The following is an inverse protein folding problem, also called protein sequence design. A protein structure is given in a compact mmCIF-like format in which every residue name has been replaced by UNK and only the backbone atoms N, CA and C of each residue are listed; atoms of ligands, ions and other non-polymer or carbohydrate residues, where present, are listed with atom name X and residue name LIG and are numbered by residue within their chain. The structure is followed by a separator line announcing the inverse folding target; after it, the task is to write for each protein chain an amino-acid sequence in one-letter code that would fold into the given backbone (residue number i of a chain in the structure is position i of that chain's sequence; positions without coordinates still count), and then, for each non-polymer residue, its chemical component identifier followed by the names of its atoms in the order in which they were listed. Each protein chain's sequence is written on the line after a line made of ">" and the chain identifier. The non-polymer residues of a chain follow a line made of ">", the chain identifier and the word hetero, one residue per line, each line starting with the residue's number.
data_IF_716330400639
#
_entry.id   IF_716330400639
#
_cell.length_a   1.000
_cell.length_b   1.000
_cell.length_c   1.000
_cell.angle_alpha   90.00
_cell.angle_beta   90.00
_cell.angle_gamma   90.00
#
_symmetry.space_group_name_H-M   'P 1'
#
loop_
_entity.id
_entity.type
_entity.pdbx_description
1 polymer ?
#
# COMPACT_ATOMS: atom_id res chain seq x y z
N UNK A 1 -0.93 14.17 30.61
CA UNK A 1 -1.74 14.48 28.91
C UNK A 1 -0.63 14.20 28.26
N UNK A 2 -0.54 13.34 27.63
CA UNK A 2 0.79 13.00 26.73
C UNK A 2 0.56 13.15 25.22
N UNK A 3 0.83 14.56 24.80
CA UNK A 3 0.81 14.65 22.85
C UNK A 3 2.04 14.06 22.40
N UNK A 4 1.58 12.57 21.96
CA UNK A 4 2.87 12.37 21.58
C UNK A 4 3.36 13.46 20.25
N UNK A 5 4.48 13.91 19.86
CA UNK A 5 4.86 14.64 18.69
C UNK A 5 4.87 14.19 17.36
N UNK A 6 4.36 12.92 17.27
CA UNK A 6 5.09 12.05 16.22
C UNK A 6 3.38 11.50 15.60
N UNK A 7 3.49 11.67 14.18
CA UNK A 7 1.97 11.69 13.62
C UNK A 7 1.85 9.60 13.67
N UNK A 8 0.76 9.60 14.34
CA UNK A 8 0.08 8.48 14.69
C UNK A 8 0.43 7.56 13.48
N UNK A 9 0.70 6.00 14.07
CA UNK A 9 0.49 4.94 12.84
C UNK A 9 -0.85 5.20 11.90
N UNK A 10 -0.55 5.03 10.62
CA UNK A 10 -1.76 5.63 9.38
C UNK A 10 -3.42 5.13 10.24
N UNK A 11 -3.22 3.81 10.41
CA UNK A 11 -4.55 3.23 11.27
C UNK A 11 -5.08 3.84 12.16
N UNK A 12 -4.41 4.24 13.16
CA UNK A 12 -4.73 5.17 14.82
C UNK A 12 -5.17 6.36 14.12
N UNK A 13 -5.03 6.94 13.34
CA UNK A 13 -5.33 8.69 13.17
C UNK A 13 -6.78 8.57 13.19
N UNK A 14 -7.40 7.97 12.60
CA UNK A 14 -8.90 8.36 12.85
C UNK A 14 -9.63 8.19 13.87
N UNK A 15 -9.13 6.70 14.64
CA UNK A 15 -9.24 6.88 16.16
C UNK A 15 -9.31 8.09 16.84
N UNK A 16 -7.65 8.62 16.88
CA UNK A 16 -7.39 9.38 17.62
C UNK A 16 -7.50 10.98 17.60
N UNK A 17 -8.61 11.18 16.30
CA UNK A 17 -9.50 12.19 15.84
C UNK A 17 -10.63 11.84 15.80
N UNK A 18 -10.77 11.25 16.23
CA UNK A 18 -12.69 11.17 16.42
C UNK A 18 -13.07 11.06 17.77
N UNK A 19 -14.43 11.25 17.94
CA UNK A 19 -15.05 11.78 19.39
C UNK A 19 -14.90 10.92 20.35
N UNK A 20 -14.68 9.25 20.34
CA UNK A 20 -14.91 8.45 21.75
C UNK A 20 -13.47 8.93 22.32
N UNK A 21 -13.77 8.89 23.48
CA UNK A 21 -12.49 9.16 24.72
C UNK A 21 -12.10 8.03 25.20
N UNK A 22 -12.98 6.48 25.00
CA UNK A 22 -12.14 5.82 25.64
C UNK A 22 -11.34 4.88 24.22
N UNK A 23 -11.50 4.39 23.44
CA UNK A 23 -11.35 4.24 22.25
C UNK A 23 -9.96 4.85 22.12
N UNK A 24 -9.78 6.81 21.75
CA UNK A 24 -8.85 7.66 22.22
C UNK A 24 -7.75 6.98 22.87
N UNK A 25 -8.22 6.86 24.11
CA UNK A 25 -7.36 6.47 25.30
C UNK A 25 -6.33 5.23 25.23
N UNK A 26 -7.22 4.04 24.71
CA UNK A 26 -6.85 2.93 24.45
C UNK A 26 -5.59 2.64 23.77
N UNK A 27 -6.37 3.52 22.42
CA UNK A 27 -5.35 3.51 21.30
C UNK A 27 -3.50 4.09 21.66
N UNK A 28 -4.03 5.01 22.15
CA UNK A 28 -2.82 5.49 23.22
C UNK A 28 -2.19 4.73 23.75
N UNK A 29 -2.64 4.08 25.18
CA UNK A 29 -1.94 3.45 25.86
C UNK A 29 -1.37 2.25 24.43
N UNK A 30 -1.60 1.70 23.99
CA UNK A 30 -1.88 0.11 22.68
C UNK A 30 -0.86 0.79 22.09
N UNK A 31 -0.43 2.08 21.49
CA UNK A 31 0.71 2.87 20.98
C UNK A 31 1.81 3.36 21.48
N UNK A 32 1.88 3.67 22.92
CA UNK A 32 2.64 3.75 23.77
C UNK A 32 3.34 2.21 24.13
N UNK A 33 2.84 1.73 23.88
CA UNK A 33 3.63 0.28 24.95
C UNK A 33 3.93 -0.55 23.51
N UNK A 34 3.77 -0.40 22.76
CA UNK A 34 4.42 -0.51 21.07
C UNK A 34 5.88 0.09 20.85
N UNK A 35 5.09 1.16 21.17
CA UNK A 35 6.36 1.95 20.92
C UNK A 35 7.80 2.00 21.96
N UNK A 36 7.97 1.62 23.41
CA UNK A 36 8.11 1.27 24.09
C UNK A 36 9.15 -0.17 23.77
N UNK A 37 8.19 -0.85 23.47
CA UNK A 37 9.06 -2.54 22.87
C UNK A 37 9.93 -2.27 21.76
N UNK A 38 9.46 -1.88 20.65
CA UNK A 38 10.49 -1.36 19.52
C UNK A 38 11.69 -0.31 19.83
N UNK A 39 11.60 0.50 20.81
CA UNK A 39 12.80 1.14 21.87
C UNK A 39 13.99 0.18 22.27
N UNK A 40 13.35 -0.88 22.72
CA UNK A 40 13.94 -1.89 23.44
C UNK A 40 14.67 -2.67 22.97
N UNK A 41 13.63 -3.13 21.46
CA UNK A 41 14.74 -3.78 20.28
C UNK A 41 15.65 -3.34 19.11
N UNK A 42 15.12 -1.69 19.18
CA UNK A 42 16.17 -1.31 18.67
C UNK A 42 17.70 -0.53 19.24
N UNK A 43 17.19 -0.41 20.42
CA UNK A 43 18.46 -0.30 21.42
C UNK A 43 19.53 -0.49 21.38
N UNK A 44 20.10 -1.96 20.67
CA UNK A 44 21.20 -2.67 20.66
C UNK A 44 22.32 -2.06 19.07
N UNK A 45 21.24 -1.39 18.25
CA UNK A 45 21.28 -0.85 16.97
C UNK A 45 21.70 0.62 16.81
N UNK A 46 20.61 1.30 17.46
CA UNK A 46 20.73 2.80 17.43
C UNK A 46 20.57 3.03 18.69
N UNK A 47 21.78 3.03 19.37
CA UNK A 47 21.94 3.40 21.19
C UNK A 47 21.11 4.92 21.49
N UNK A 48 22.21 6.11 20.97
CA UNK A 48 21.84 7.56 21.25
C UNK A 48 20.43 7.66 20.66
N UNK A 49 19.73 7.29 19.34
CA UNK A 49 18.25 7.81 19.31
C UNK A 49 17.38 7.32 20.32
N UNK A 50 17.29 6.03 20.50
CA UNK A 50 16.68 5.22 21.42
C UNK A 50 16.55 5.91 22.73
N UNK A 51 17.86 6.20 23.05
CA UNK A 51 18.04 6.85 24.56
C UNK A 51 17.38 8.45 24.53
N UNK A 52 17.47 8.56 23.66
CA UNK A 52 17.18 10.43 23.17
C UNK A 52 14.98 10.42 23.34
N UNK A 53 14.97 9.42 22.45
CA UNK A 53 13.04 8.96 22.42
C UNK A 53 12.90 8.41 23.41
N UNK A 54 13.40 7.57 24.35
CA UNK A 54 12.83 7.17 25.75
C UNK A 54 12.73 8.11 26.84
N UNK A 55 14.02 9.00 27.13
CA UNK A 55 14.17 10.35 27.94
C UNK A 55 12.54 11.42 27.71
N UNK A 56 12.40 11.60 26.39
CA UNK A 56 11.08 12.44 26.21
C UNK A 56 10.03 12.02 26.29
N UNK A 57 9.98 10.78 26.40
CA UNK A 57 8.58 9.99 26.51
C UNK A 57 8.01 10.57 28.13
N UNK A 58 8.81 10.83 29.12
CA UNK A 58 8.41 11.03 30.31
C UNK A 58 8.13 10.10 31.50
N UNK A 59 8.57 9.99 32.24
CA UNK A 59 8.40 9.19 33.57
C UNK A 59 6.55 8.96 34.29
N UNK A 60 6.17 8.96 33.37
CA UNK A 60 4.40 8.20 33.70
C UNK A 60 4.24 6.66 34.19
N UNK A 61 5.18 6.11 34.09
CA UNK A 61 4.94 4.81 34.71
C UNK A 61 6.58 4.10 35.44
N UNK A 62 7.49 4.85 35.82
CA UNK A 62 8.86 4.66 36.86
C UNK A 62 9.52 4.30 35.58
N UNK A 63 9.82 4.50 34.62
CA UNK A 63 10.60 4.81 33.40
C UNK A 63 12.13 5.93 33.93
N UNK A 64 12.34 5.26 35.25
CA UNK A 64 13.25 6.50 36.08
C UNK A 64 14.73 5.95 35.51
N UNK A 65 14.85 5.03 34.83
CA UNK A 65 16.59 4.70 34.27
C UNK A 65 16.14 4.67 33.01
N UNK A 66 18.03 5.08 32.49
CA UNK A 66 18.11 4.95 31.18
C UNK A 66 17.82 3.53 30.76
N UNK A 67 17.32 3.56 29.34
CA UNK A 67 16.75 2.64 28.51
C UNK A 67 17.93 1.38 28.11
N UNK A 68 19.12 1.90 28.36
CA UNK A 68 19.96 0.89 28.69
C UNK A 68 20.17 -0.13 30.05
N UNK A 69 19.48 0.38 31.10
CA UNK A 69 19.19 -0.57 32.04
C UNK A 69 18.05 -1.31 32.24
N UNK A 70 17.14 -0.88 31.25
CA UNK A 70 15.82 -1.09 31.28
C UNK A 70 15.68 -2.92 31.31
N UNK A 71 14.61 -3.69 31.45
CA UNK A 71 14.66 -5.15 31.52
C UNK A 71 13.86 -4.85 30.40
N UNK A 72 14.91 -6.03 29.67
CA UNK A 72 14.23 -6.69 28.22
C UNK A 72 12.83 -7.62 28.26
N UNK A 73 12.30 -7.05 27.10
CA UNK A 73 10.48 -7.14 26.94
C UNK A 73 10.57 -8.40 27.02
N UNK A 74 9.19 -9.02 28.02
CA UNK A 74 8.99 -10.49 27.85
C UNK A 74 7.81 -10.71 27.23
N UNK A 75 7.85 -10.97 25.87
CA UNK A 75 6.27 -10.76 25.03
C UNK A 75 6.22 -12.69 25.18
N UNK A 76 4.74 -12.81 25.71
CA UNK A 76 4.31 -13.86 25.57
C UNK A 76 3.32 -14.13 24.57
N UNK A 77 2.97 -15.77 24.28
CA UNK A 77 2.14 -16.26 23.26
C UNK A 77 0.34 -15.30 23.03
N UNK A 78 -0.26 -15.22 24.26
CA UNK A 78 -1.24 -14.13 24.48
C UNK A 78 -1.20 -13.15 24.05
N UNK A 79 0.06 -12.50 23.57
CA UNK A 79 0.01 -11.45 22.75
C UNK A 79 -0.10 -11.99 20.96
N UNK A 80 -0.14 -13.05 20.91
CA UNK A 80 -0.27 -13.45 19.15
C UNK A 80 -1.81 -13.74 18.82
N UNK A 81 -2.13 -12.63 18.42
CA UNK A 81 -3.83 -12.85 17.33
C UNK A 81 -3.70 -13.27 16.34
N UNK A 82 -3.88 -14.44 15.63
CA UNK A 82 -3.62 -14.85 14.22
C UNK A 82 -5.35 -14.28 13.58
N UNK A 83 -6.17 -14.13 14.22
CA UNK A 83 -7.50 -13.62 13.70
C UNK A 83 -7.53 -12.07 13.65
N UNK A 84 -7.03 -11.43 14.26
CA UNK A 84 -6.58 -9.85 14.14
C UNK A 84 -5.70 -9.45 13.06
N UNK A 85 -4.75 -10.66 12.87
CA UNK A 85 -3.62 -9.97 11.86
C UNK A 85 -3.69 -10.79 10.68
N UNK A 86 -5.06 -11.80 10.17
CA UNK A 86 -5.19 -11.91 9.65
C UNK A 86 -6.52 -11.07 8.49
N UNK A 87 -7.47 -10.09 9.05
CA UNK A 87 -8.17 -9.34 9.73
C UNK A 87 -7.42 -8.23 9.03
N UNK A 88 -6.69 -7.73 9.40
CA UNK A 88 -5.63 -6.16 9.28
C UNK A 88 -4.80 -6.82 7.78
N UNK A 89 -4.62 -7.99 7.56
CA UNK A 89 -3.86 -8.11 6.47
C UNK A 89 -4.70 -8.06 5.52
N UNK A 90 -5.92 -8.52 5.28
CA UNK A 90 -7.19 -8.14 4.51
C UNK A 90 -7.33 -6.56 4.12
N UNK A 91 -7.17 -5.92 5.35
CA UNK A 91 -7.72 -4.49 4.88
C UNK A 91 -6.52 -3.51 4.24
N UNK A 92 -5.03 -4.14 4.87
CA UNK A 92 -3.66 -4.09 4.12
C UNK A 92 -3.55 -4.27 2.35
N UNK A 93 -4.41 -5.70 2.23
CA UNK A 93 -3.96 -5.91 0.41
C UNK A 93 -5.46 -5.22 -0.05
N UNK A 94 -6.48 -4.80 0.39
CA UNK A 94 -7.47 -4.33 -0.17
C UNK A 94 -7.31 -2.96 -0.62
N UNK A 95 -6.43 -1.97 0.70
CA UNK A 95 -5.82 -0.49 0.06
C UNK A 95 -4.84 -1.14 -0.53
N UNK A 96 -4.09 -1.32 -0.85
CA UNK A 96 -2.66 -2.07 -1.49
C UNK A 96 -3.27 -2.17 -2.72
N UNK A 97 -4.01 -3.04 -3.05
CA UNK A 97 -4.51 -2.93 -4.35
C UNK A 97 -5.50 -2.36 -5.23
N UNK A 98 -6.33 -0.97 -4.30
CA UNK A 98 -6.73 0.44 -4.55
C UNK A 98 -6.16 1.05 -4.75
N UNK A 99 -5.33 0.91 -4.21
CA UNK A 99 -3.88 2.46 -4.50
C UNK A 99 -2.83 1.92 -5.73
N UNK A 100 -2.85 0.96 -6.08
CA UNK A 100 -2.09 0.03 -7.44
C UNK A 100 -3.03 0.12 -8.13
N UNK A 101 -4.21 0.11 -8.50
CA UNK A 101 -5.01 0.18 -9.56
C UNK A 101 -5.18 1.46 -10.07
N UNK A 102 -5.65 2.68 -9.01
CA UNK A 102 -5.17 4.46 -8.62
C UNK A 102 -4.32 4.74 -9.88
N UNK A 103 -2.59 4.05 -9.06
CA UNK A 103 -1.22 4.23 -10.01
C UNK A 103 -1.52 4.19 -11.25
N UNK A 104 -2.06 2.75 -11.74
CA UNK A 104 -1.93 2.39 -13.16
C UNK A 104 -2.82 3.05 -13.84
N UNK A 105 -3.96 3.48 -13.82
CA UNK A 105 -5.13 4.39 -14.03
C UNK A 105 -4.75 5.72 -13.97
N UNK A 106 -3.51 6.05 -13.03
CA UNK A 106 -3.39 7.54 -13.26
C UNK A 106 -3.89 8.26 -12.62
N UNK A 107 -5.43 7.81 -12.29
CA UNK A 107 -6.23 8.75 -10.72
C UNK A 107 -5.96 9.60 -10.32
N UNK A 108 -5.82 11.09 -10.32
CA UNK A 108 -6.09 12.26 -9.52
C UNK A 108 -5.80 12.04 -8.31
N UNK A 109 -4.35 11.91 -7.48
CA UNK A 109 -4.17 11.81 -5.93
C UNK A 109 -5.67 11.96 -4.91
N UNK A 110 -5.97 13.44 -5.63
CA UNK A 110 -6.95 14.06 -4.74
C UNK A 110 -8.84 13.55 -5.09
N UNK A 111 -8.27 12.78 -6.09
CA UNK A 111 -10.13 12.62 -6.24
C UNK A 111 -10.66 11.12 -5.53
N UNK A 112 -12.07 11.24 -5.13
CA UNK A 112 -12.66 10.48 -4.28
C UNK A 112 -13.00 9.68 -5.38
N UNK A 113 -12.80 8.14 -5.51
CA UNK A 113 -13.35 7.05 -6.33
C UNK A 113 -14.91 6.45 -5.52
N UNK A 114 -15.48 6.06 -6.67
CA UNK A 114 -16.45 5.03 -6.30
C UNK A 114 -15.85 3.46 -5.67
N UNK A 115 -15.95 2.84 -4.97
CA UNK A 115 -15.85 1.37 -4.52
C UNK A 115 -17.43 0.27 -4.89
N UNK A 116 -17.53 -0.47 -5.35
CA UNK A 116 -18.69 -1.33 -5.28
C UNK A 116 -18.15 -2.49 -5.06
N UNK A 117 -18.41 -3.19 -4.55
CA UNK A 117 -18.16 -5.01 -3.75
C UNK A 117 -19.37 -5.85 -4.37
N UNK A 118 -18.91 -6.84 -4.91
CA UNK A 118 -20.32 -7.94 -4.99
C UNK A 118 -19.49 -9.02 -4.38
N UNK A 119 -20.38 -10.28 -4.34
CA UNK A 119 -19.97 -11.36 -3.61
C UNK A 119 -19.49 -11.82 -2.59
N UNK A 120 -19.94 -10.33 -1.60
CA UNK A 120 -19.32 -10.37 -0.15
C UNK A 120 -19.99 -11.68 0.96
N UNK A 121 -19.40 -12.21 0.80
CA UNK A 121 -19.39 -12.78 2.59
C UNK A 121 -19.73 -12.04 3.43
N UNK A 122 -21.14 -12.83 4.49
CA UNK A 122 -21.42 -12.01 6.18
C UNK A 122 -20.06 -11.25 6.45
N UNK A 123 -18.74 -12.42 6.63
CA UNK A 123 -17.83 -11.78 7.02
C UNK A 123 -17.07 -10.95 6.44
N UNK A 124 -17.15 -10.91 5.23
CA UNK A 124 -16.31 -9.59 4.03
C UNK A 124 -17.09 -8.53 4.73
N UNK A 125 -18.48 -8.36 4.68
CA UNK A 125 -19.56 -7.35 5.25
C UNK A 125 -19.25 -6.84 6.25
N UNK A 126 -19.10 -7.66 7.53
CA UNK A 126 -18.99 -7.17 8.95
C UNK A 126 -17.46 -6.40 9.01
N UNK A 127 -16.69 -6.71 8.19
CA UNK A 127 -15.39 -6.41 7.92
C UNK A 127 -15.38 -4.62 7.37
N UNK A 128 -16.01 -5.14 6.19
CA UNK A 128 -16.40 -3.42 5.41
C UNK A 128 -17.33 -2.58 6.31
N UNK A 129 -17.92 -3.00 6.93
CA UNK A 129 -18.80 -2.05 8.11
C UNK A 129 -17.65 -1.74 8.92
N UNK A 130 -17.14 -2.54 9.38
CA UNK A 130 -15.69 -2.66 10.92
C UNK A 130 -14.68 -1.40 10.39
N UNK A 131 -14.11 -1.46 9.28
CA UNK A 131 -13.30 -0.82 8.66
C UNK A 131 -13.43 -0.12 7.26
N UNK A 132 -14.38 0.57 7.31
CA UNK A 132 -15.27 0.98 6.30
C UNK A 132 -14.61 2.43 5.90
N UNK A 133 -14.47 3.16 6.75
CA UNK A 133 -13.94 4.60 7.26
C UNK A 133 -12.12 4.48 7.51
N UNK A 134 -11.92 3.74 7.59
CA UNK A 134 -10.45 3.54 7.53
C UNK A 134 -10.22 3.44 5.94
N UNK A 135 -10.69 2.65 5.38
CA UNK A 135 -10.12 2.09 4.03
C UNK A 135 -10.76 3.54 3.18
N UNK A 136 -11.68 4.28 3.60
CA UNK A 136 -12.60 5.41 3.00
C UNK A 136 -11.25 6.34 2.87
N UNK A 137 -10.61 6.59 3.60
CA UNK A 137 -9.78 7.38 3.96
C UNK A 137 -8.63 7.03 3.53
N UNK A 138 -7.83 6.35 4.34
CA UNK A 138 -6.36 5.82 3.56
C UNK A 138 -6.46 5.06 1.73
N UNK A 139 -7.31 4.69 1.45
CA UNK A 139 -7.49 4.32 -0.31
C UNK A 139 -8.11 5.65 -1.04
N UNK A 140 -8.78 6.77 -0.47
CA UNK A 140 -9.11 7.75 -0.81
C UNK A 140 -10.69 7.69 -1.77
N UNK A 141 -11.57 6.47 -1.39
CA UNK A 141 -12.72 6.01 -1.71
C UNK A 141 -13.61 6.87 -1.05
N UNK A 142 -15.21 6.65 -1.98
CA UNK A 142 -16.27 7.42 -1.43
C UNK A 142 -17.13 5.69 -0.24
N UNK A 143 -18.14 6.27 0.30
CA UNK A 143 -18.36 4.70 0.85
C UNK A 143 -18.44 4.01 0.16
N UNK A 144 -18.19 2.64 0.47
CA UNK A 144 -18.21 1.41 0.10
C UNK A 144 -19.69 1.03 -0.18
N UNK A 145 -20.71 1.03 -1.29
CA UNK A 145 -21.82 0.25 -1.35
C UNK A 145 -21.32 -1.12 -1.91
N UNK A 146 -22.47 -2.20 -1.96
CA UNK A 146 -22.77 -3.24 -2.11
C UNK A 146 -23.22 -3.43 -3.34
N UNK A 147 -23.22 -4.02 -4.37
CA UNK A 147 -23.65 -4.42 -5.73
C UNK A 147 -24.85 -4.54 -5.44
N UNK A 148 -25.77 -3.92 -6.14
CA UNK A 148 -27.69 -3.99 -6.68
C UNK A 148 -27.48 -4.19 -8.04
N UNK A 149 -27.53 -5.62 -8.22
CA UNK A 149 -28.20 -5.49 -9.97
C UNK A 149 -26.57 -5.74 -10.76
N UNK A 150 -26.45 -5.08 -11.45
CA UNK A 150 -25.68 -5.27 -12.77
C UNK A 150 -24.01 -4.85 -12.52
N UNK A 151 -22.97 -4.87 -12.87
CA UNK A 151 -21.72 -4.61 -12.68
C UNK A 151 -21.71 -3.44 -12.91
N UNK A 152 -20.79 -2.08 -12.43
CA UNK A 152 -20.92 -0.65 -13.43
C UNK A 152 -20.19 -0.86 -14.36
N UNK A 153 -20.72 0.07 -15.68
CA UNK A 153 -19.38 0.24 -16.98
C UNK A 153 -18.76 1.03 -16.47
N UNK A 154 -17.68 0.53 -17.37
CA UNK A 154 -16.70 1.72 -17.13
C UNK A 154 -15.56 1.24 -16.00
N UNK A 155 -16.00 0.12 -15.05
CA UNK A 155 -15.10 -0.21 -13.91
C UNK A 155 -13.72 -1.26 -14.24
N UNK A 156 -12.62 -0.87 -13.46
CA UNK A 156 -11.81 -1.47 -13.24
C UNK A 156 -11.76 -2.64 -12.20
N UNK A 157 -11.87 -4.14 -12.00
CA UNK A 157 -12.07 -4.87 -11.32
C UNK A 157 -10.61 -5.45 -10.61
N UNK A 158 -11.35 -5.61 -8.95
CA UNK A 158 -10.14 -6.69 -8.17
C UNK A 158 -11.07 -7.08 -7.20
N UNK A 159 -10.16 -8.54 -7.32
CA UNK A 159 -10.56 -9.82 -6.66
C UNK A 159 -9.94 -9.99 -5.41
N UNK A 160 -10.56 -9.62 -4.26
CA UNK A 160 -9.50 -10.46 -3.15
C UNK A 160 -10.78 -11.15 -2.15
N UNK A 161 -10.26 -12.32 -2.13
CA UNK A 161 -10.67 -13.87 -1.76
C UNK A 161 -12.19 -14.04 -2.54
N UNK A 162 -12.77 -14.13 -2.27
CA UNK A 162 -14.39 -14.36 -2.53
C UNK A 162 -14.82 -13.07 -3.16
N UNK A 163 -14.25 -12.27 -2.80
CA UNK A 163 -15.01 -10.47 -2.96
C UNK A 163 -14.63 -10.27 -4.24
N UNK A 164 -15.87 -9.78 -5.09
CA UNK A 164 -15.38 -8.54 -6.26
C UNK A 164 -15.45 -7.41 -5.98
N UNK A 165 -14.53 -6.39 -6.43
CA UNK A 165 -14.52 -4.67 -5.70
C UNK A 165 -14.83 -4.70 -7.58
N UNK A 166 -15.48 -3.28 -8.16
CA UNK A 166 -15.69 -2.79 -8.68
C UNK A 166 -14.82 -0.86 -8.59
N UNK A 167 -14.15 -0.71 -9.16
CA UNK A 167 -13.72 0.85 -9.29
C UNK A 167 -14.59 1.54 -10.60
N UNK A 168 -15.40 1.89 -10.48
CA UNK A 168 -15.62 2.80 -11.72
C UNK A 168 -14.69 3.73 -11.73
N UNK A 169 -14.18 4.55 -12.67
CA UNK A 169 -13.77 5.24 -13.29
C UNK A 169 -14.04 6.23 -14.27
N UNK A 170 -15.42 5.84 -14.85
CA UNK A 170 -16.17 6.82 -16.17
C UNK A 170 -15.89 8.62 -15.45
N UNK A 171 -15.88 8.65 -14.40
CA UNK A 171 -16.33 10.00 -14.22
C UNK A 171 -14.80 10.82 -13.88
N UNK A 172 -13.73 9.87 -13.57
CA UNK A 172 -12.87 10.50 -13.01
C UNK A 172 -11.46 10.39 -14.00
N UNK A 173 -11.80 9.67 -15.10
CA UNK A 173 -10.99 9.78 -16.18
C UNK A 173 -11.26 9.53 -17.45
N UNK A 174 -10.99 10.04 -18.28
CA UNK A 174 -11.14 9.77 -19.86
C UNK A 174 -10.66 8.69 -20.45
N UNK A 175 -11.34 7.45 -20.69
CA UNK A 175 -10.68 6.01 -20.84
C UNK A 175 -10.28 5.87 -22.00
N UNK A 176 -10.92 6.61 -22.87
CA UNK A 176 -10.44 7.30 -24.45
C UNK A 176 -9.21 7.27 -24.79
N UNK A 177 -8.85 8.59 -23.57
CA UNK A 177 -7.91 9.30 -23.64
C UNK A 177 -6.73 8.46 -23.34
N UNK A 178 -6.90 8.12 -22.18
CA UNK A 178 -5.43 7.05 -21.34
C UNK A 178 -5.47 5.72 -22.12
N UNK A 179 -6.31 4.98 -23.20
CA UNK A 179 -6.34 3.80 -23.89
C UNK A 179 -5.01 4.64 -24.80
N UNK A 180 -5.45 5.62 -25.30
CA UNK A 180 -4.54 6.42 -26.73
C UNK A 180 -3.16 6.47 -26.30
N UNK A 181 -3.24 7.22 -24.54
CA UNK A 181 -1.79 7.13 -24.18
C UNK A 181 -1.05 6.05 -23.78
N UNK A 182 -1.35 5.03 -23.11
CA UNK A 182 -0.77 3.44 -23.00
C UNK A 182 -0.41 3.05 -23.95
N UNK A 183 -1.56 3.12 -25.31
CA UNK A 183 -0.65 2.37 -26.49
C UNK A 183 0.26 2.98 -26.76
N UNK A 184 0.50 4.69 -26.94
CA UNK A 184 1.65 5.65 -27.75
C UNK A 184 2.98 5.31 -27.04
N UNK A 185 2.85 5.02 -25.25
CA UNK A 185 3.84 4.54 -24.67
C UNK A 185 4.50 3.22 -24.63
N UNK A 186 3.42 2.56 -24.25
CA UNK A 186 4.04 1.05 -25.19
C UNK A 186 4.60 1.33 -26.26
N UNK A 187 4.26 1.79 -27.82
CA UNK A 187 4.66 1.70 -29.18
C UNK A 187 6.03 2.67 -28.85
N UNK A 188 6.53 3.29 -28.14
CA UNK A 188 7.49 4.04 -27.99
C UNK A 188 8.81 3.08 -26.83
N UNK A 189 8.58 2.00 -26.17
CA UNK A 189 8.70 1.42 -25.81
C UNK A 189 9.23 0.11 -26.29
N UNK A 190 8.42 0.00 -27.28
CA UNK A 190 8.64 -1.48 -28.13
C UNK A 190 9.88 -0.74 -29.50
N UNK A 191 9.97 0.52 -29.67
CA UNK A 191 10.63 0.80 -30.08
C UNK A 191 11.97 1.02 -29.89
N UNK A 192 12.11 1.16 -28.65
CA UNK A 192 13.45 1.17 -27.66
C UNK A 192 14.14 -0.32 -27.54
N UNK A 193 13.05 -1.20 -27.23
CA UNK A 193 13.62 -2.63 -26.83
C UNK A 193 14.09 -2.71 -28.61
N UNK A 194 13.39 -2.64 -29.31
CA UNK A 194 13.77 -2.86 -30.98
C UNK A 194 14.74 -2.33 -31.52
N UNK A 195 15.62 -1.33 -30.76
CA UNK A 195 16.73 -1.08 -30.85
C UNK A 195 17.48 -1.49 -30.32
N UNK A 196 17.53 -1.97 -28.78
CA UNK A 196 18.25 -3.00 -28.23
C UNK A 196 18.81 -3.94 -29.17
N UNK A 197 17.65 -4.87 -29.16
CA UNK A 197 17.57 -6.44 -29.88
C UNK A 197 18.07 -6.30 -31.10
N UNK A 198 18.28 -5.14 -31.79
CA UNK A 198 19.32 -4.97 -33.09
C UNK A 198 20.73 -4.82 -32.51
N UNK A 199 21.00 -3.91 -31.23
CA UNK A 199 22.53 -3.69 -31.04
C UNK A 199 22.88 -5.09 -30.26
N UNK A 200 21.80 -5.66 -29.43
CA UNK A 200 22.60 -7.40 -29.10
C UNK A 200 22.39 -8.47 -30.16
N UNK A 201 21.44 -8.39 -30.56
CA UNK A 201 21.61 -9.58 -32.08
C UNK A 201 22.75 -9.24 -33.39
N UNK A 202 23.80 -8.38 -33.06
CA UNK A 202 24.75 -8.11 -33.61
C UNK A 202 25.63 -8.47 -33.51
N UNK A 203 26.26 -10.01 -33.87
CA UNK A 203 27.32 -10.68 -33.29
C UNK A 203 28.71 -10.16 -32.97
N UNK A 204 28.81 -9.12 -34.09
CA UNK A 204 29.85 -8.60 -33.99
C UNK A 204 30.55 -7.38 -33.13
N UNK A 205 29.15 -6.75 -32.11
CA UNK A 205 28.80 -6.11 -31.57
C UNK A 205 29.27 -6.72 -29.59
N UNK A 206 28.46 -8.06 -29.63
CA UNK A 206 28.86 -8.72 -28.65
C UNK A 206 29.88 -9.00 -28.38
N UNK A 207 30.71 -9.15 -29.67
CA UNK A 207 32.24 -9.80 -29.55
C UNK A 207 33.22 -8.97 -29.20
N UNK A 208 32.81 -7.80 -29.65
CA UNK A 208 33.79 -6.58 -29.53
C UNK A 208 33.35 -5.71 -28.55
N UNK A 209 32.44 -5.60 -28.01
CA UNK A 209 31.98 -4.00 -27.25
C UNK A 209 32.56 -4.90 -25.69
N UNK A 210 32.83 -3.93 -24.48
CA UNK A 210 33.16 -4.28 -23.33
C UNK A 210 32.16 -4.87 -22.70
N UNK A 211 32.35 -6.42 -21.83
CA UNK A 211 31.11 -6.86 -20.90
C UNK A 211 30.64 -5.86 -20.56
N UNK A 212 30.78 -5.20 -19.61
CA UNK A 212 30.17 -4.28 -18.80
C UNK A 212 28.89 -3.42 -19.68
N UNK A 213 29.20 -3.24 -20.48
CA UNK A 213 28.24 -2.57 -22.14
C UNK A 213 27.28 -3.66 -22.50
N UNK A 214 27.68 -4.95 -22.58
CA UNK A 214 26.67 -5.76 -23.37
C UNK A 214 25.87 -6.03 -22.00
N UNK A 215 26.35 -6.13 -20.63
CA UNK A 215 25.40 -6.25 -19.47
C UNK A 215 24.26 -5.43 -19.49
N UNK A 216 24.91 -4.02 -19.18
CA UNK A 216 23.73 -2.76 -19.57
C UNK A 216 23.12 -2.59 -20.13
N UNK A 217 23.50 -3.15 -21.52
CA UNK A 217 21.79 -3.10 -22.43
C UNK A 217 21.24 -4.44 -22.13
N UNK A 218 21.64 -5.51 -21.94
CA UNK A 218 20.88 -6.56 -21.13
C UNK A 218 19.73 -6.19 -20.24
N UNK A 219 20.28 -5.50 -19.23
CA UNK A 219 19.60 -4.85 -18.04
C UNK A 219 18.48 -3.94 -18.79
N UNK A 220 19.17 -2.63 -19.14
CA UNK A 220 18.21 -1.65 -19.88
C UNK A 220 17.03 -2.36 -20.72
N UNK A 221 17.70 -3.01 -21.27
CA UNK A 221 15.95 -3.78 -22.23
C UNK A 221 14.72 -4.78 -21.16
N UNK A 222 15.77 -5.31 -20.39
CA UNK A 222 15.13 -6.34 -18.92
C UNK A 222 13.97 -5.20 -18.37
N UNK A 223 14.25 -4.31 -18.30
CA UNK A 223 13.65 -2.89 -17.66
C UNK A 223 12.78 -2.90 -18.39
N UNK A 224 13.02 -2.50 -19.98
CA UNK A 224 11.62 -1.91 -20.79
C UNK A 224 10.89 -2.49 -20.96
N UNK A 225 10.88 -4.36 -21.11
CA UNK A 225 10.35 -4.97 -20.98
C UNK A 225 9.50 -5.11 -19.83
N UNK A 226 9.39 -5.10 -18.96
CA UNK A 226 9.07 -5.06 -17.64
C UNK A 226 8.25 -4.35 -17.57
N UNK A 227 8.52 -2.88 -17.96
CA UNK A 227 7.58 -1.40 -18.03
C UNK A 227 6.51 -1.16 -19.13
N UNK A 228 6.95 -2.59 -20.58
CA UNK A 228 6.26 -2.36 -20.87
C UNK A 228 4.77 -3.54 -21.12
N UNK A 229 5.14 -4.55 -20.03
CA UNK A 229 4.48 -5.52 -19.78
C UNK A 229 3.31 -5.17 -18.31
N UNK A 230 3.42 -4.43 -17.67
CA UNK A 230 2.85 -3.50 -16.83
C UNK A 230 2.07 -2.38 -17.78
N UNK A 231 2.48 -2.07 -18.73
CA UNK A 231 1.39 -0.69 -19.07
C UNK A 231 0.29 -1.70 -19.94
N UNK A 232 0.83 -3.01 -20.55
CA UNK A 232 0.27 -3.67 -21.34
C UNK A 232 -1.03 -4.44 -20.78
N UNK A 233 -0.62 -4.76 -19.44
CA UNK A 233 -1.59 -5.39 -18.70
C UNK A 233 -2.74 -4.20 -18.14
N UNK A 234 -2.17 -3.05 -17.82
CA UNK A 234 -3.03 -1.46 -17.81
C UNK A 234 -3.84 -1.51 -18.87
N UNK A 235 -3.52 -1.43 -20.18
CA UNK A 235 -4.31 -1.21 -21.03
C UNK A 235 -5.60 -2.44 -21.41
N UNK A 236 -5.36 -3.46 -20.96
CA UNK A 236 -5.99 -4.76 -21.10
C UNK A 236 -7.22 -4.50 -20.08
N UNK A 237 -7.20 -4.06 -18.71
CA UNK A 237 -7.86 -4.02 -18.03
C UNK A 237 -8.77 -3.10 -18.47
N UNK A 238 -8.64 -1.96 -19.51
CA UNK A 238 -9.11 -0.85 -20.07
C UNK A 238 -10.26 -1.02 -20.94
N UNK A 239 -9.73 -2.50 -21.42
CA UNK A 239 -10.52 -2.70 -22.54
C UNK A 239 -11.21 -3.77 -22.60
N UNK A 240 -11.25 -4.04 -21.27
CA UNK A 240 -12.37 -5.18 -20.95
C UNK A 240 -13.02 -4.38 -19.61
N UNK A 241 -12.95 -3.16 -19.47
CA UNK A 241 -13.89 -1.85 -18.74
C UNK A 241 -15.14 -1.59 -19.47
#
# INVERSE_FOLDING_TARGET
>A
RVTIPWPPPEFTKPILAGDDVGARAETRACTAWALDTLLHLMHPVMPFVTEELWEKRGPEDGRGAALIHAVWPRLGPSLVDAAARDEMGWVIRLISDIRAVRAEMNVPPGAKIELVAAGASNETERRLEAHGELIRRLARIQPIRLLDGAPPKAAVQIVLEETTYFLPLGDVIDIVQEQARLRKEIEKLDGEVGKLDKKLSNENFVARAPVEVVEENRERRAEYLSARERLAAALRRLETA
#
